data_IF_354136994189
#
_entry.id   IF_354136994189
#
_cell.length_a   1.000
_cell.length_b   1.000
_cell.length_c   1.000
_cell.angle_alpha   90.00
_cell.angle_beta   90.00
_cell.angle_gamma   90.00
#
_symmetry.space_group_name_H-M   'P 1'
#
loop_
_entity.id
_entity.type
_entity.pdbx_description
1 polymer ?
#
# COMPACT_ATOMS: atom_id res chain seq x y z
N UNK A 1 1.43 27.93 -3.02
CA UNK A 1 0.38 29.35 -2.36
C UNK A 1 -0.80 28.62 -1.58
N UNK A 2 -0.64 28.63 -0.19
CA UNK A 2 -1.65 27.91 0.62
C UNK A 2 -1.66 28.77 1.75
N UNK A 3 -2.23 29.95 1.82
CA UNK A 3 -2.68 31.13 2.85
C UNK A 3 -4.13 31.47 2.81
N UNK A 4 -4.79 31.69 4.01
CA UNK A 4 -4.12 31.80 5.23
C UNK A 4 -6.16 31.31 6.22
N UNK A 5 -5.55 30.72 7.41
CA UNK A 5 -6.66 30.66 8.02
C UNK A 5 -7.44 32.33 8.99
N UNK A 6 -8.56 32.21 8.48
CA UNK A 6 -8.75 33.34 9.73
C UNK A 6 -9.34 32.32 11.17
N UNK A 7 -8.72 32.64 12.17
CA UNK A 7 -8.86 32.13 12.98
C UNK A 7 -9.86 32.36 13.69
N UNK A 8 -11.16 31.51 13.93
CA UNK A 8 -12.61 32.47 15.02
C UNK A 8 -12.05 31.04 16.14
N UNK A 9 -11.54 32.22 17.26
CA UNK A 9 -11.41 30.93 18.83
C UNK A 9 -12.66 30.69 19.11
N UNK A 10 -12.69 29.69 18.46
CA UNK A 10 -13.82 28.65 19.75
C UNK A 10 -13.38 28.34 21.33
N UNK A 11 -13.49 28.82 22.17
CA UNK A 11 -13.74 28.19 23.57
C UNK A 11 -14.56 27.30 23.53
N UNK A 12 -14.17 25.86 23.62
CA UNK A 12 -14.68 24.58 23.42
C UNK A 12 -14.44 23.95 24.68
N UNK A 13 -14.24 23.75 25.77
CA UNK A 13 -14.38 22.34 26.55
C UNK A 13 -13.44 21.35 25.85
N UNK A 14 -12.59 20.85 26.76
CA UNK A 14 -11.77 19.76 26.79
C UNK A 14 -12.48 18.55 26.70
N UNK A 15 -12.42 18.09 25.37
CA UNK A 15 -12.52 16.68 24.94
C UNK A 15 -11.81 15.44 24.92
N UNK A 16 -12.24 14.88 25.83
CA UNK A 16 -11.11 13.63 26.66
C UNK A 16 -11.18 12.94 25.31
N UNK A 17 -9.48 13.24 24.33
CA UNK A 17 -9.22 11.92 23.07
C UNK A 17 -9.56 11.03 23.79
N UNK A 18 -10.59 10.15 23.31
CA UNK A 18 -10.48 8.64 23.66
C UNK A 18 -9.86 8.09 22.26
N UNK A 19 -9.09 7.37 22.70
CA UNK A 19 -8.38 6.54 21.55
C UNK A 19 -9.10 5.94 20.48
N UNK A 20 -8.71 6.07 18.84
CA UNK A 20 -9.68 5.32 18.13
C UNK A 20 -10.02 4.06 18.24
N UNK A 21 -10.99 3.50 18.78
CA UNK A 21 -11.96 2.39 18.86
C UNK A 21 -11.38 0.98 17.50
N UNK A 22 -10.84 1.71 16.65
CA UNK A 22 -11.60 1.12 15.34
C UNK A 22 -10.07 0.67 15.11
N UNK A 23 -8.87 0.62 15.71
CA UNK A 23 -7.64 0.36 15.30
C UNK A 23 -7.45 -1.48 14.98
N UNK A 24 -8.46 -2.20 15.77
CA UNK A 24 -8.45 -3.94 16.08
C UNK A 24 -9.08 -4.27 14.82
N UNK A 25 -9.88 -3.41 14.39
CA UNK A 25 -10.73 -3.72 13.01
C UNK A 25 -10.22 -3.61 11.73
N UNK A 26 -9.27 -2.05 11.83
CA UNK A 26 -7.94 -2.42 10.70
C UNK A 26 -7.29 -2.94 10.22
N UNK A 27 -6.54 -3.40 12.02
CA UNK A 27 -5.64 -4.47 11.56
C UNK A 27 -6.34 -6.29 11.42
N UNK A 28 -7.27 -6.16 11.78
CA UNK A 28 -7.89 -7.76 10.77
C UNK A 28 -8.45 -7.70 9.68
N UNK A 29 -8.79 -6.25 9.07
CA UNK A 29 -8.99 -6.06 7.72
C UNK A 29 -7.88 -6.07 7.11
N UNK A 30 -6.46 -5.46 7.24
CA UNK A 30 -4.78 -6.04 7.00
C UNK A 30 -4.89 -7.76 6.66
N UNK A 31 -5.04 -8.02 7.51
CA UNK A 31 -4.72 -9.67 7.91
C UNK A 31 -5.76 -10.41 7.05
N UNK A 32 -7.16 -10.05 6.96
CA UNK A 32 -8.26 -10.77 6.24
C UNK A 32 -7.63 -10.76 5.18
N UNK A 33 -7.22 -9.29 4.38
CA UNK A 33 -6.69 -9.11 2.77
C UNK A 33 -5.22 -9.98 2.41
N UNK A 34 -4.54 -9.72 3.59
CA UNK A 34 -3.13 -10.66 3.31
C UNK A 34 -3.72 -12.12 3.23
N UNK A 35 -4.65 -12.76 4.38
CA UNK A 35 -5.12 -13.67 3.97
C UNK A 35 -5.95 -14.36 2.48
N UNK A 36 -6.67 -13.07 2.28
CA UNK A 36 -7.38 -13.46 0.91
C UNK A 36 -6.40 -13.32 -0.07
N UNK A 37 -5.46 -12.58 -0.26
CA UNK A 37 -4.70 -12.68 -1.43
C UNK A 37 -4.02 -14.20 -1.32
N UNK A 38 -3.14 -14.16 -0.17
CA UNK A 38 -2.67 -15.52 -0.44
C UNK A 38 -3.35 -17.07 -0.81
N UNK A 39 -4.67 -17.07 -0.21
CA UNK A 39 -5.84 -17.65 -0.71
C UNK A 39 -5.98 -17.81 -2.09
N UNK A 40 -6.18 -16.85 -2.65
CA UNK A 40 -6.87 -16.44 -3.95
C UNK A 40 -5.17 -16.62 -5.13
N UNK A 41 -4.08 -16.44 -4.36
CA UNK A 41 -2.87 -16.26 -5.60
C UNK A 41 -2.51 -18.35 -5.21
N UNK A 42 -3.50 -18.76 -4.36
CA UNK A 42 -3.02 -20.61 -4.06
C UNK A 42 -4.13 -21.33 -4.96
N UNK A 43 -5.05 -20.73 -4.84
CA UNK A 43 -6.40 -21.79 -5.06
C UNK A 43 -6.76 -21.40 -6.25
N UNK A 44 -7.37 -20.36 -6.86
CA UNK A 44 -7.61 -19.30 -7.86
C UNK A 44 -6.92 -19.59 -9.58
N UNK A 45 -5.60 -19.80 -9.42
CA UNK A 45 -5.72 -20.22 -10.54
C UNK A 45 -5.31 -21.98 -10.75
N UNK A 46 -5.42 -23.12 -10.04
CA UNK A 46 -5.77 -24.35 -9.88
C UNK A 46 -7.37 -24.26 -10.14
N UNK A 47 -8.01 -23.38 -9.68
CA UNK A 47 -9.63 -23.52 -10.27
C UNK A 47 -9.82 -23.11 -11.81
N UNK A 48 -9.40 -22.07 -12.23
CA UNK A 48 -9.63 -21.54 -13.76
C UNK A 48 -8.56 -22.34 -14.95
N UNK A 49 -7.21 -23.27 -14.19
CA UNK A 49 -6.58 -23.70 -15.37
C UNK A 49 -5.62 -25.04 -14.58
N UNK A 50 -6.58 -26.39 -14.30
CA UNK A 50 -5.60 -27.12 -14.00
C UNK A 50 -4.54 -28.31 -14.04
N UNK A 51 -4.65 -27.98 -15.65
CA UNK A 51 -3.48 -28.51 -16.71
C UNK A 51 -2.41 -27.25 -17.23
N UNK A 52 -2.86 -25.87 -17.51
CA UNK A 52 -2.19 -24.87 -17.67
C UNK A 52 -1.13 -24.04 -16.79
N UNK A 53 -1.78 -24.20 -15.24
CA UNK A 53 -0.76 -23.71 -14.16
C UNK A 53 0.39 -24.90 -13.93
N UNK A 54 1.56 -24.94 -14.18
CA UNK A 54 2.53 -25.20 -13.58
C UNK A 54 2.76 -24.39 -12.89
N UNK A 55 2.94 -24.43 -11.59
CA UNK A 55 2.55 -23.60 -10.58
C UNK A 55 4.23 -23.19 -10.14
N UNK A 56 4.01 -22.02 -10.80
CA UNK A 56 4.94 -20.98 -10.58
C UNK A 56 5.30 -21.11 -9.06
N UNK A 57 5.31 -21.66 -8.07
CA UNK A 57 6.17 -21.23 -7.41
C UNK A 57 7.00 -20.65 -7.10
N UNK A 58 7.82 -19.58 -6.18
CA UNK A 58 9.11 -18.95 -5.93
C UNK A 58 9.92 -20.32 -6.13
N UNK A 59 10.41 -20.53 -7.53
CA UNK A 59 11.17 -22.01 -7.99
C UNK A 59 11.82 -21.01 -9.37
N UNK A 60 12.53 -19.88 -9.06
CA UNK A 60 13.23 -19.09 -10.24
C UNK A 60 14.65 -20.27 -10.40
N UNK A 61 14.36 -20.58 -11.87
CA UNK A 61 15.56 -21.66 -12.17
C UNK A 61 16.38 -20.51 -13.43
N UNK A 62 16.35 -19.17 -13.44
CA UNK A 62 17.05 -18.27 -13.98
C UNK A 62 16.63 -17.25 -13.23
N UNK A 63 18.02 -16.16 -12.89
CA UNK A 63 18.11 -14.94 -12.16
C UNK A 63 17.06 -13.91 -13.30
N UNK A 64 16.28 -13.45 -13.12
CA UNK A 64 15.08 -12.68 -13.92
C UNK A 64 14.75 -11.54 -13.02
N UNK A 65 15.60 -11.88 -12.26
CA UNK A 65 15.10 -10.49 -10.38
C UNK A 65 16.46 -9.58 -10.92
N UNK A 66 15.92 -7.93 -11.06
CA UNK A 66 16.76 -7.42 -11.07
C UNK A 66 16.65 -6.69 -10.27
N UNK A 67 18.45 -6.74 -9.70
CA UNK A 67 19.10 -6.45 -8.70
C UNK A 67 20.25 -5.46 -8.52
N UNK A 68 19.77 -4.62 -9.99
CA UNK A 68 20.83 -3.74 -10.44
C UNK A 68 20.61 -2.13 -9.17
N UNK A 69 22.09 -1.87 -8.89
CA UNK A 69 21.70 -0.69 -8.14
C UNK A 69 20.80 0.84 -8.55
N UNK A 70 20.55 0.77 -9.86
CA UNK A 70 19.36 1.47 -10.09
C UNK A 70 18.25 1.53 -9.53
N UNK A 71 17.45 0.03 -9.90
CA UNK A 71 16.45 -0.22 -9.29
C UNK A 71 15.78 -0.43 -8.07
N UNK A 72 16.72 -0.49 -6.85
CA UNK A 72 16.14 -0.29 -5.60
C UNK A 72 16.21 1.53 -5.03
N UNK A 73 17.19 2.30 -5.77
CA UNK A 73 17.89 3.08 -5.54
C UNK A 73 16.34 4.24 -6.24
N UNK A 74 16.08 3.90 -7.06
CA UNK A 74 14.32 4.36 -8.13
C UNK A 74 13.57 4.05 -7.05
N UNK A 75 13.52 2.73 -6.03
CA UNK A 75 12.51 2.93 -5.28
C UNK A 75 11.90 3.50 -4.03
N UNK A 76 13.88 3.56 -3.41
CA UNK A 76 13.51 4.39 -2.37
C UNK A 76 13.50 5.72 -2.99
N UNK A 77 13.50 6.33 -4.17
CA UNK A 77 13.25 7.45 -4.24
C UNK A 77 11.74 8.21 -4.73
N UNK A 78 11.09 7.00 -4.93
CA UNK A 78 9.70 6.63 -5.14
C UNK A 78 9.10 7.02 -3.68
N UNK A 79 9.68 5.60 -2.71
CA UNK A 79 9.24 5.89 -1.07
C UNK A 79 9.47 7.80 -0.41
N UNK A 80 10.14 7.99 -0.82
CA UNK A 80 10.54 9.72 -0.58
C UNK A 80 9.87 10.33 -1.15
N UNK A 81 9.69 10.30 -2.21
CA UNK A 81 8.26 11.08 -3.60
C UNK A 81 6.87 11.06 -2.35
N UNK A 82 6.76 9.68 -2.04
CA UNK A 82 5.21 9.72 -1.36
C UNK A 82 5.15 10.48 -0.36
N UNK A 83 6.11 9.74 0.24
CA UNK A 83 6.18 10.07 2.06
C UNK A 83 6.01 11.99 1.82
N UNK A 84 7.02 12.62 1.29
CA UNK A 84 6.85 13.91 0.89
C UNK A 84 5.18 14.68 0.29
N UNK A 85 4.58 13.54 -0.34
CA UNK A 85 3.15 13.52 -0.63
C UNK A 85 2.25 13.81 0.67
N UNK A 86 2.49 12.90 1.30
CA UNK A 86 1.41 12.67 2.40
C UNK A 86 1.97 13.49 3.57
N UNK A 87 2.95 14.42 3.67
CA UNK A 87 3.44 15.42 4.30
C UNK A 87 2.89 16.63 3.99
N UNK A 88 3.02 16.70 2.66
CA UNK A 88 1.72 17.93 2.22
C UNK A 88 0.65 17.84 2.17
N UNK A 89 -0.59 16.04 2.28
CA UNK A 89 -1.69 16.17 2.68
C UNK A 89 -1.98 16.43 3.98
N UNK A 90 -1.23 16.17 4.78
CA UNK A 90 -1.05 16.26 6.37
C UNK A 90 -1.23 17.83 6.42
N UNK A 91 -0.74 18.65 5.66
CA UNK A 91 -1.19 20.22 5.83
C UNK A 91 -2.13 20.67 5.14
N UNK A 92 -2.81 19.61 4.70
CA UNK A 92 -4.32 20.31 3.48
C UNK A 92 -5.35 20.31 4.52
N UNK A 93 -6.66 21.18 5.06
CA UNK A 93 -7.26 21.19 5.83
C UNK A 93 -8.61 20.29 4.84
N UNK A 94 -8.43 20.51 3.73
CA UNK A 94 -10.17 20.43 2.75
C UNK A 94 -9.98 18.86 2.45
N UNK A 95 -11.60 18.65 2.33
CA UNK A 95 -12.23 17.41 1.94
C UNK A 95 -11.32 16.26 3.21
N UNK A 96 -11.56 16.07 4.44
CA UNK A 96 -11.35 15.19 5.07
C UNK A 96 -10.89 13.63 4.68
N UNK A 97 -12.39 13.22 4.01
CA UNK A 97 -12.33 11.95 3.69
C UNK A 97 -11.16 11.84 2.07
N UNK A 98 -11.04 12.66 1.14
CA UNK A 98 -10.44 12.52 0.44
C UNK A 98 -9.40 12.59 0.42
N UNK A 99 -8.75 13.26 1.52
CA UNK A 99 -7.19 13.43 1.57
C UNK A 99 -6.81 12.28 2.78
N UNK A 100 -7.98 11.76 3.25
CA UNK A 100 -7.80 10.57 4.61
C UNK A 100 -7.22 8.96 3.28
N UNK A 101 -7.71 8.84 2.03
CA UNK A 101 -8.08 8.08 1.56
C UNK A 101 -6.50 8.43 0.67
N UNK A 102 -5.92 9.34 0.08
CA UNK A 102 -5.13 9.71 -0.93
C UNK A 102 -3.25 9.23 0.34
N UNK A 103 -4.18 9.86 1.20
CA UNK A 103 -2.52 9.34 1.86
C UNK A 103 -2.49 7.98 2.89
N UNK A 104 -3.76 7.29 2.57
CA UNK A 104 -3.90 5.69 2.60
C UNK A 104 -3.39 4.93 1.49
N UNK A 105 -3.75 5.51 0.54
CA UNK A 105 -2.80 4.81 -0.72
C UNK A 105 -1.27 5.28 -1.32
N UNK A 106 -0.77 6.42 -0.43
CA UNK A 106 0.75 6.87 -0.69
C UNK A 106 1.43 5.69 -0.01
N UNK A 107 0.74 6.24 1.24
CA UNK A 107 1.09 5.10 2.35
C UNK A 107 1.19 3.55 1.85
N UNK A 108 0.50 3.27 1.52
CA UNK A 108 0.80 1.65 1.58
C UNK A 108 1.70 1.62 0.05
N UNK A 109 1.45 2.66 -1.13
CA UNK A 109 2.48 2.68 -1.92
C UNK A 109 3.91 2.45 -1.65
N UNK A 110 4.00 3.58 -0.01
CA UNK A 110 5.30 3.42 0.45
C UNK A 110 5.98 1.95 0.70
N UNK A 111 5.00 1.87 1.36
CA UNK A 111 5.46 0.53 2.00
C UNK A 111 5.77 -0.48 1.29
N UNK A 112 5.09 -1.07 -0.06
CA UNK A 112 5.65 -1.50 -0.73
C UNK A 112 6.22 -1.28 -1.50
N UNK A 113 6.64 -0.13 -2.00
CA UNK A 113 8.18 0.18 -3.42
C UNK A 113 9.17 0.10 -1.76
N UNK A 114 9.26 0.58 -0.79
CA UNK A 114 10.48 -0.07 0.49
C UNK A 114 10.25 -0.97 0.14
N UNK A 115 9.62 -2.37 0.58
CA UNK A 115 9.78 -3.64 0.67
C UNK A 115 10.23 -4.12 -0.54
N UNK A 116 9.98 -3.71 -1.89
CA UNK A 116 10.16 -4.25 -2.88
C UNK A 116 12.21 -3.88 -3.08
N UNK A 117 12.40 -2.26 -3.11
CA UNK A 117 13.80 -1.86 -3.46
C UNK A 117 14.36 -2.71 -1.95
N UNK A 118 14.21 -3.09 -0.70
CA UNK A 118 14.73 -3.99 0.16
C UNK A 118 15.25 -5.51 -0.40
N UNK A 119 13.94 -5.80 -1.24
CA UNK A 119 14.36 -6.74 -1.59
C UNK A 119 15.33 -7.48 -2.88
N UNK A 120 15.30 -6.14 -3.85
CA UNK A 120 16.12 -5.72 -4.69
C UNK A 120 17.23 -5.95 -3.97
N UNK A 121 17.45 -5.24 -3.13
CA UNK A 121 18.79 -4.97 -2.29
C UNK A 121 19.75 -6.23 -2.06
N UNK A 122 18.92 -7.24 -1.28
CA UNK A 122 18.87 -8.18 0.02
C UNK A 122 19.12 -9.66 -0.97
N UNK A 123 17.70 -9.93 -2.07
CA UNK A 123 18.04 -11.22 -2.56
C UNK A 123 18.15 -10.86 -3.70
N UNK A 124 19.83 -11.01 -3.86
CA UNK A 124 20.47 -10.89 -5.26
C UNK A 124 20.52 -12.27 -5.74
N UNK A 125 20.55 -13.34 -5.26
CA UNK A 125 20.53 -14.74 -6.32
C UNK A 125 19.52 -15.75 -6.15
N UNK A 126 19.62 -16.51 -6.96
CA UNK A 126 18.15 -17.85 -7.38
C UNK A 126 17.99 -17.96 -5.95
N UNK A 127 18.78 -18.72 -5.05
CA UNK A 127 18.83 -19.63 -4.11
C UNK A 127 17.45 -18.66 -2.60
N UNK A 128 18.51 -16.90 -3.03
CA UNK A 128 18.09 -16.03 -2.07
C UNK A 128 16.51 -16.06 -2.13
N UNK A 129 15.99 -15.57 -3.46
CA UNK A 129 14.65 -15.75 -3.87
C UNK A 129 13.57 -16.89 -3.91
N UNK A 130 14.55 -18.26 -3.83
CA UNK A 130 13.54 -19.16 -2.84
C UNK A 130 12.95 -19.14 -1.53
N UNK A 131 13.77 -18.66 -1.04
CA UNK A 131 13.45 -18.43 0.64
C UNK A 131 12.27 -18.23 1.32
N UNK A 132 11.97 -18.79 2.21
CA UNK A 132 10.61 -17.89 3.11
C UNK A 132 10.60 -16.62 3.24
N UNK A 133 11.89 -15.75 3.90
CA UNK A 133 12.47 -14.75 3.77
C UNK A 133 11.52 -13.71 2.66
N UNK A 134 12.24 -14.02 0.97
CA UNK A 134 11.79 -13.34 0.09
C UNK A 134 10.41 -13.81 0.16
N UNK A 135 9.74 -14.61 0.17
CA UNK A 135 8.17 -15.18 -0.26
C UNK A 135 7.12 -14.01 0.91
N UNK A 136 7.97 -14.02 2.08
CA UNK A 136 7.14 -13.07 3.14
C UNK A 136 7.43 -11.89 2.75
N UNK A 137 8.63 -10.90 2.38
CA UNK A 137 8.50 -9.37 1.65
C UNK A 137 7.98 -9.05 0.61
N UNK A 138 8.27 -10.46 -0.41
CA UNK A 138 7.60 -10.01 -1.48
C UNK A 138 5.35 -10.05 -1.29
N UNK A 139 5.52 -10.91 -0.53
CA UNK A 139 3.94 -10.75 0.05
C UNK A 139 3.59 -9.32 0.51
N UNK A 140 4.54 -8.76 1.11
CA UNK A 140 4.43 -6.95 1.83
C UNK A 140 3.71 -6.37 0.15
N UNK A 141 4.91 -6.91 -0.59
CA UNK A 141 4.64 -6.02 -1.53
C UNK A 141 3.59 -6.16 -2.51
N UNK A 142 2.90 -7.43 -2.70
CA UNK A 142 2.00 -7.26 -3.65
C UNK A 142 0.53 -7.03 -2.93
N UNK A 143 0.77 -7.78 -1.01
CA UNK A 143 -0.46 -7.29 -0.50
C UNK A 143 -0.85 -5.88 0.06
N UNK A 144 0.25 -4.61 -0.44
CA UNK A 144 0.42 -3.56 0.33
C UNK A 144 -0.83 -3.06 -1.35
N UNK A 145 -0.17 -3.21 -2.44
CA UNK A 145 -1.00 -2.58 -3.41
C UNK A 145 -2.21 -3.03 -3.40
N UNK A 146 -2.39 -4.35 -3.38
CA UNK A 146 -3.84 -4.62 -3.66
C UNK A 146 -5.32 -4.33 -2.49
N UNK A 147 -4.61 -3.74 -1.25
CA UNK A 147 -5.22 -2.96 -0.30
C UNK A 147 -4.95 -1.93 -0.68
N UNK A 148 -3.82 -1.20 -1.67
CA UNK A 148 -3.90 0.38 -1.93
C UNK A 148 -5.19 0.41 -2.84
N UNK A 149 -6.17 -0.45 -3.67
CA UNK A 149 -6.91 -0.85 -4.40
C UNK A 149 -8.47 0.15 -3.70
N UNK A 150 -8.41 -0.13 -2.56
CA UNK A 150 -10.03 0.14 -2.07
C UNK A 150 -9.48 1.58 -1.74
N UNK A 151 -8.77 2.18 -1.33
CA UNK A 151 -8.51 3.86 -1.28
C UNK A 151 -8.54 4.34 -2.73
N UNK A 152 -8.04 3.50 -3.63
CA UNK A 152 -8.24 4.23 -5.24
C UNK A 152 -9.69 4.23 -5.67
N UNK A 153 -10.22 3.27 -5.12
CA UNK A 153 -11.74 2.71 -5.44
C UNK A 153 -12.67 4.25 -4.58
N UNK A 154 -12.27 3.98 -3.33
CA UNK A 154 -12.97 5.42 -2.50
C UNK A 154 -12.34 6.85 -3.16
N UNK A 155 -11.32 7.17 -3.88
CA UNK A 155 -11.05 8.41 -4.15
C UNK A 155 -11.74 8.27 -5.47
N UNK A 156 -12.03 7.28 -7.00
CA UNK A 156 -12.63 7.56 -8.01
C UNK A 156 -14.41 7.48 -7.26
N UNK A 157 -14.78 7.03 -6.47
CA UNK A 157 -16.27 7.12 -5.89
C UNK A 157 -16.36 8.88 -5.29
N UNK A 158 -15.47 9.35 -4.97
CA UNK A 158 -15.36 10.92 -4.51
C UNK A 158 -15.84 11.60 -5.39
N UNK A 159 -14.84 10.87 -6.68
CA UNK A 159 -14.86 11.97 -8.04
C UNK A 159 -15.94 11.95 -8.65
N UNK A 160 -16.79 10.85 -9.01
CA UNK A 160 -17.70 10.37 -9.42
C UNK A 160 -19.16 11.36 -8.75
N UNK A 161 -18.72 11.55 -7.55
CA UNK A 161 -19.91 12.15 -6.77
C UNK A 161 -20.14 13.53 -6.87
N UNK A 162 -18.86 13.98 -7.09
CA UNK A 162 -18.70 15.53 -7.73
C UNK A 162 -18.93 16.09 -8.81
N UNK A 163 -18.81 15.25 -9.68
CA UNK A 163 -18.97 15.10 -10.88
C UNK A 163 -20.68 15.04 -11.38
N UNK A 164 -21.25 14.38 -10.42
CA UNK A 164 -22.89 14.10 -10.31
C UNK A 164 -23.66 15.63 -9.73
N UNK A 165 -22.65 16.59 -9.28
CA UNK A 165 -23.40 18.10 -8.64
C UNK A 165 -23.44 17.09 -6.99
N UNK A 166 -22.79 15.91 -6.52
CA UNK A 166 -23.79 15.61 -5.05
C UNK A 166 -22.50 15.66 -4.14
#
# INVERSE_FOLDING_TARGET
MCTQRNHVTKNGKGGHHSAPKNVPLFVLGLLGVLTATMLTSEYLPKLLSPTTYVRSWYSYSVQRFDNTWPTYVTDYGLTLQMCVGIYMLLKCERNLRLRNAAIGLLLLYAVSVTAGGISHQTFTTVEEMNTQAFRLMWSVVVGTVTAAGGFLGSIGSAFASMARGR
#
